data_IF_787788051076
#
_entry.id   IF_787788051076
#
_cell.length_a   1.000
_cell.length_b   1.000
_cell.length_c   1.000
_cell.angle_alpha   90.00
_cell.angle_beta   90.00
_cell.angle_gamma   90.00
#
_symmetry.space_group_name_H-M   'P 1'
#
loop_
_entity.id
_entity.type
_entity.pdbx_description
1 polymer ?
#
# COMPACT_ATOMS: atom_id res chain seq x y z
N UNK A 1 38.81 42.17 4.70
CA UNK A 1 38.54 41.27 3.54
C UNK A 1 37.58 40.37 4.27
N UNK A 2 36.08 40.02 3.50
CA UNK A 2 35.04 39.50 3.72
C UNK A 2 35.39 38.15 4.85
N UNK A 3 34.27 37.72 5.79
CA UNK A 3 33.33 36.71 5.49
C UNK A 3 32.27 36.62 6.70
N UNK A 4 31.37 37.18 6.87
CA UNK A 4 29.83 36.72 7.49
C UNK A 4 29.59 35.37 7.09
N UNK A 5 29.92 34.85 8.54
CA UNK A 5 29.32 32.73 8.40
C UNK A 5 28.20 33.36 8.66
N UNK A 6 27.32 33.14 7.88
CA UNK A 6 25.56 32.51 8.02
C UNK A 6 25.82 31.67 8.83
N UNK A 7 25.57 31.68 9.98
CA UNK A 7 25.00 30.16 11.07
C UNK A 7 23.70 29.82 10.73
N UNK A 8 23.42 28.58 10.03
CA UNK A 8 22.46 27.70 9.03
C UNK A 8 21.59 27.72 10.53
N UNK A 9 20.54 28.05 10.58
CA UNK A 9 19.56 27.39 11.50
C UNK A 9 19.19 25.99 11.11
N UNK A 10 19.46 25.16 12.16
CA UNK A 10 19.37 23.89 11.58
C UNK A 10 17.87 24.02 12.18
N UNK A 11 16.92 24.05 11.40
CA UNK A 11 15.25 23.76 11.26
C UNK A 11 15.62 22.11 11.61
N UNK A 12 15.62 22.03 13.07
CA UNK A 12 14.79 20.64 13.20
C UNK A 12 13.19 20.75 13.24
N UNK A 13 13.15 19.72 11.93
CA UNK A 13 11.83 19.73 11.64
C UNK A 13 11.50 18.64 12.27
N UNK A 14 11.03 19.13 13.82
CA UNK A 14 9.99 17.88 14.65
C UNK A 14 9.02 17.61 13.30
N UNK A 15 9.55 16.00 13.15
CA UNK A 15 7.79 15.28 12.59
C UNK A 15 6.77 15.84 13.37
N UNK A 16 6.10 16.01 12.80
CA UNK A 16 4.61 16.16 13.78
C UNK A 16 4.60 15.07 14.14
N UNK A 17 4.77 14.19 15.45
CA UNK A 17 4.01 13.37 16.22
C UNK A 17 3.27 13.97 16.66
N UNK A 18 1.58 14.16 16.32
CA UNK A 18 0.73 14.14 16.76
C UNK A 18 0.70 13.55 17.91
N UNK A 19 1.08 13.66 18.75
CA UNK A 19 0.84 12.88 20.56
C UNK A 19 -0.38 13.51 20.67
N UNK A 20 -1.55 13.28 20.47
CA UNK A 20 -2.71 13.96 20.63
C UNK A 20 -2.91 12.55 22.35
N UNK A 21 -2.35 13.03 23.74
CA UNK A 21 -2.64 11.95 24.54
C UNK A 21 -2.93 12.72 25.86
N UNK A 22 -4.22 13.32 25.88
CA UNK A 22 -4.96 14.14 26.57
C UNK A 22 -5.63 12.54 27.41
N UNK A 23 -5.57 11.66 28.50
CA UNK A 23 -5.94 10.65 28.60
C UNK A 23 -5.06 9.62 27.98
N UNK A 24 -3.92 9.14 28.10
CA UNK A 24 -3.27 7.72 28.82
C UNK A 24 -3.32 6.39 27.77
N UNK A 25 -4.44 6.60 26.35
CA UNK A 25 -4.40 5.37 25.70
C UNK A 25 -3.21 5.62 24.37
N UNK A 26 -2.89 4.86 23.76
CA UNK A 26 -2.66 4.95 22.51
C UNK A 26 -2.90 5.17 21.29
N UNK A 27 -3.46 5.89 20.75
CA UNK A 27 -4.46 6.30 19.68
C UNK A 27 -3.34 5.92 18.45
N UNK A 28 -3.88 4.98 17.78
CA UNK A 28 -3.56 3.62 16.37
C UNK A 28 -3.10 4.75 15.71
N UNK A 29 -2.53 4.21 14.89
CA UNK A 29 -1.54 5.28 13.45
C UNK A 29 -2.55 5.61 12.96
N UNK A 30 -3.54 4.61 11.90
CA UNK A 30 -4.94 4.85 11.52
C UNK A 30 -6.04 5.78 12.26
N UNK A 31 -5.99 5.65 13.47
CA UNK A 31 -7.25 6.63 14.13
C UNK A 31 -6.46 8.15 14.19
N UNK A 32 -4.97 8.20 14.16
CA UNK A 32 -4.40 9.42 13.90
C UNK A 32 -4.66 10.67 12.52
N UNK A 33 -4.76 9.34 11.55
CA UNK A 33 -4.52 10.06 10.53
C UNK A 33 -6.19 9.74 9.66
N UNK A 34 -7.26 9.09 10.51
CA UNK A 34 -8.12 9.31 10.04
C UNK A 34 -9.43 10.34 10.92
N UNK A 35 -8.75 10.63 12.31
CA UNK A 35 -9.53 11.75 12.77
C UNK A 35 -10.21 12.87 12.15
N UNK A 36 -11.13 13.09 12.58
CA UNK A 36 -11.21 14.48 12.44
C UNK A 36 -11.27 15.79 13.41
N UNK A 37 -11.06 16.79 13.01
CA UNK A 37 -10.80 17.84 13.71
C UNK A 37 -11.62 19.00 13.85
N UNK A 38 -11.97 19.84 14.89
CA UNK A 38 -12.92 21.28 14.87
C UNK A 38 -14.11 21.15 13.45
N UNK A 39 -14.86 20.02 13.77
CA UNK A 39 -15.60 19.49 12.67
C UNK A 39 -15.26 19.85 11.18
N UNK A 40 -13.82 19.73 10.60
CA UNK A 40 -12.92 19.55 9.72
C UNK A 40 -12.58 17.68 9.53
N UNK A 41 -12.67 17.29 8.33
CA UNK A 41 -12.48 16.27 7.67
C UNK A 41 -11.03 15.96 8.26
N UNK A 42 -10.56 14.99 8.14
CA UNK A 42 -9.19 15.09 8.29
C UNK A 42 -8.56 15.23 6.50
N UNK A 43 -7.36 16.09 7.14
CA UNK A 43 -6.48 16.22 6.04
C UNK A 43 -5.88 15.19 4.81
N UNK A 44 -5.69 14.05 5.30
CA UNK A 44 -5.53 13.49 5.00
C UNK A 44 -6.56 12.59 3.96
N UNK A 45 -7.47 12.81 4.16
CA UNK A 45 -9.26 11.89 3.72
C UNK A 45 -9.38 12.84 2.56
N UNK A 46 -9.57 11.57 1.40
CA UNK A 46 -10.39 12.40 0.38
C UNK A 46 -11.46 11.94 0.06
N UNK A 47 -12.59 12.38 0.09
CA UNK A 47 -13.99 11.33 0.15
C UNK A 47 -14.18 10.99 -1.89
N UNK A 48 -14.78 10.08 -2.16
CA UNK A 48 -15.66 9.59 -3.10
C UNK A 48 -17.47 9.02 -2.74
N UNK A 49 -17.90 10.36 -3.13
CA UNK A 49 -19.58 10.28 -2.38
C UNK A 49 -20.02 8.97 -3.74
N UNK A 50 -19.47 8.96 -5.02
CA UNK A 50 -20.02 8.25 -5.67
C UNK A 50 -20.05 6.68 -5.43
N UNK A 51 -18.76 5.99 -4.88
CA UNK A 51 -18.26 5.00 -5.02
C UNK A 51 -18.15 4.58 -3.37
N UNK A 52 -18.97 5.29 -2.37
CA UNK A 52 -18.70 5.29 -0.98
C UNK A 52 -17.14 4.99 -0.11
N UNK A 53 -16.34 5.85 -0.97
CA UNK A 53 -14.71 5.02 -0.63
C UNK A 53 -14.24 6.38 -0.29
N UNK A 54 -12.81 6.25 0.06
CA UNK A 54 -12.11 7.38 0.27
C UNK A 54 -10.69 7.09 -0.23
N UNK A 55 -10.00 7.88 -0.28
CA UNK A 55 -8.39 7.86 -0.88
C UNK A 55 -8.23 8.65 0.43
N UNK A 56 -6.81 7.67 0.84
CA UNK A 56 -5.76 8.34 1.77
C UNK A 56 -4.67 8.50 2.02
N UNK A 57 -4.42 10.15 1.25
CA UNK A 57 -3.27 10.59 1.00
C UNK A 57 -2.27 11.21 2.05
N UNK A 58 -1.12 10.35 1.90
CA UNK A 58 0.03 10.70 3.10
C UNK A 58 0.68 11.25 2.50
N UNK A 59 0.82 11.99 1.31
CA UNK A 59 1.55 12.99 0.83
C UNK A 59 2.11 13.73 1.39
N UNK A 60 1.71 14.20 2.26
CA UNK A 60 1.91 15.66 3.51
C UNK A 60 2.23 14.80 4.98
N UNK A 61 2.34 14.06 5.23
CA UNK A 61 1.80 13.56 6.22
C UNK A 61 3.27 13.51 7.33
N UNK A 62 4.22 13.35 6.46
CA UNK A 62 5.86 13.36 7.65
C UNK A 62 6.43 11.56 7.96
N UNK A 63 5.49 10.80 7.67
CA UNK A 63 5.59 9.38 7.93
C UNK A 63 6.41 8.88 7.34
N UNK A 64 7.61 8.42 8.52
CA UNK A 64 8.67 7.34 8.04
C UNK A 64 8.51 6.22 7.36
N UNK A 65 7.42 5.45 8.48
CA UNK A 65 7.50 4.12 8.50
C UNK A 65 5.28 4.39 8.89
N UNK A 66 4.71 3.32 8.21
CA UNK A 66 3.40 2.71 8.37
C UNK A 66 3.66 1.07 9.40
N UNK A 67 2.84 1.68 10.53
CA UNK A 67 3.19 0.14 11.81
C UNK A 67 2.52 -0.90 11.29
N UNK A 68 2.90 -1.72 12.13
CA UNK A 68 2.61 -3.22 11.85
C UNK A 68 1.32 -2.73 12.39
N UNK A 69 0.53 -3.67 11.36
CA UNK A 69 -1.14 -3.89 11.51
C UNK A 69 -2.15 -2.64 11.71
N UNK A 70 -1.41 -1.61 11.70
CA UNK A 70 -2.16 0.04 11.38
C UNK A 70 -3.44 0.09 10.98
N UNK A 71 -3.54 -0.75 9.99
CA UNK A 71 -4.53 -0.56 8.82
C UNK A 71 -5.38 -2.40 8.97
N UNK A 72 -5.29 -2.97 9.92
CA UNK A 72 -5.53 -4.38 10.21
C UNK A 72 -7.23 -4.66 10.38
N UNK A 73 -7.83 -3.39 10.80
CA UNK A 73 -8.86 -4.05 10.89
C UNK A 73 -10.10 -2.92 10.56
N UNK A 74 -11.66 -3.61 10.37
CA UNK A 74 -12.25 -2.47 9.24
C UNK A 74 -12.40 -1.13 10.26
N UNK A 75 -12.28 -1.21 11.14
CA UNK A 75 -12.17 0.63 12.17
C UNK A 75 -11.00 1.44 11.95
N UNK A 76 -10.14 0.94 11.11
CA UNK A 76 -8.95 1.01 10.72
C UNK A 76 -9.42 1.93 9.15
N UNK A 77 -10.41 1.21 9.12
CA UNK A 77 -10.54 1.29 7.04
C UNK A 77 -12.15 2.32 6.81
N UNK A 78 -12.30 2.75 7.55
CA UNK A 78 -13.38 3.43 7.87
C UNK A 78 -13.12 5.10 8.01
N UNK A 79 -13.98 5.85 7.31
CA UNK A 79 -13.64 7.52 7.17
C UNK A 79 -15.99 7.49 7.75
N UNK A 80 -15.71 8.38 9.01
CA UNK A 80 -17.36 8.12 9.14
C UNK A 80 -17.19 10.15 8.86
N UNK A 81 -18.32 10.71 8.38
CA UNK A 81 -18.65 11.89 7.91
C UNK A 81 -19.89 12.12 8.24
N UNK A 82 -20.61 13.03 9.05
CA UNK A 82 -22.16 13.68 9.30
C UNK A 82 -22.23 15.03 8.76
N UNK A 83 -23.51 14.91 8.17
CA UNK A 83 -24.00 15.69 7.40
C UNK A 83 -25.26 16.70 7.93
N UNK A 84 -24.98 17.55 7.94
CA UNK A 84 -26.74 18.43 8.50
C UNK A 84 -27.82 18.21 6.96
N UNK A 85 -28.98 17.85 7.11
CA UNK A 85 -30.11 18.37 6.35
C UNK A 85 -30.78 19.06 6.48
N UNK A 86 -31.29 19.95 5.92
CA UNK A 86 -32.40 20.94 6.35
C UNK A 86 -33.89 19.98 5.37
N UNK A 87 -34.72 19.92 6.58
CA UNK A 87 -36.38 19.45 5.66
C UNK A 87 -36.18 20.69 4.72
N UNK A 88 -36.39 20.69 3.32
CA UNK A 88 -37.26 21.28 2.21
C UNK A 88 -38.47 21.10 2.41
N UNK A 89 -39.91 21.67 2.98
CA UNK A 89 -40.92 21.78 2.09
C UNK A 89 -41.63 22.63 1.93
N UNK A 90 -41.65 22.93 0.38
CA UNK A 90 -42.88 23.85 0.08
C UNK A 90 -44.01 23.65 0.73
N UNK A 91 -44.37 24.29 1.93
CA UNK A 91 -45.46 24.26 2.14
C UNK A 91 -46.28 26.29 2.04
N UNK A 92 -46.83 26.21 0.96
CA UNK A 92 -47.79 27.02 0.47
C UNK A 92 -48.53 27.36 2.20
N UNK A 93 -48.92 28.28 2.46
CA UNK A 93 -49.84 28.74 3.99
C UNK A 93 -49.42 27.67 4.69
N UNK A 94 -48.33 28.60 6.06
CA UNK A 94 -48.89 29.21 7.43
C UNK A 94 -48.07 29.80 8.34
N UNK A 95 -47.91 30.59 9.09
CA UNK A 95 -47.28 31.16 9.38
C UNK A 95 -47.03 30.60 10.67
N UNK A 96 -45.80 29.97 11.23
CA UNK A 96 -45.45 29.44 12.30
C UNK A 96 -43.90 29.02 11.94
N UNK A 97 -43.11 29.77 12.52
CA UNK A 97 -41.58 29.78 12.44
C UNK A 97 -41.02 29.25 13.81
N UNK A 98 -41.67 27.56 13.74
CA UNK A 98 -40.83 26.69 14.63
C UNK A 98 -39.52 25.52 13.26
N UNK A 99 -38.31 26.39 13.58
CA UNK A 99 -37.20 25.60 13.33
C UNK A 99 -37.13 24.21 13.51
N UNK A 100 -37.77 23.34 13.13
CA UNK A 100 -37.54 21.96 13.46
C UNK A 100 -36.08 21.43 13.17
N UNK A 101 -36.01 20.53 14.02
CA UNK A 101 -34.35 19.90 14.76
C UNK A 101 -33.58 19.63 13.39
N UNK A 102 -32.48 20.13 13.11
CA UNK A 102 -32.03 19.93 11.98
C UNK A 102 -31.24 18.14 12.18
N UNK A 103 -31.78 17.66 11.20
CA UNK A 103 -31.52 15.83 11.20
C UNK A 103 -30.18 15.77 10.63
N UNK A 104 -29.10 14.46 11.47
CA UNK A 104 -28.15 14.63 11.36
C UNK A 104 -28.20 12.99 10.45
N UNK A 105 -27.13 13.22 9.68
CA UNK A 105 -27.21 12.35 8.13
C UNK A 105 -25.28 11.69 8.63
N UNK A 106 -25.07 10.24 9.32
CA UNK A 106 -24.41 9.84 9.02
C UNK A 106 -24.12 9.21 7.95
N UNK A 107 -22.77 9.26 7.10
CA UNK A 107 -21.85 8.35 6.11
C UNK A 107 -21.28 7.76 6.46
N UNK A 108 -20.49 6.44 5.71
CA UNK A 108 -19.47 5.70 5.75
C UNK A 108 -18.68 5.37 4.78
N UNK A 109 -17.70 6.21 4.50
CA UNK A 109 -16.74 5.52 3.61
C UNK A 109 -15.08 4.67 3.73
N UNK A 110 -15.48 3.78 2.75
CA UNK A 110 -14.11 2.50 3.06
C UNK A 110 -12.80 3.33 1.89
N UNK A 111 -11.09 2.52 3.15
CA UNK A 111 -10.11 3.24 2.24
C UNK A 111 -9.93 2.34 0.49
N UNK A 112 -10.09 2.67 -0.48
CA UNK A 112 -10.34 2.27 -1.41
C UNK A 112 -8.85 2.39 -2.12
N UNK A 113 -8.39 3.49 -1.71
CA UNK A 113 -6.51 3.92 -2.08
C UNK A 113 -5.65 4.55 -1.45
N UNK A 114 -4.78 4.36 -1.77
CA UNK A 114 -3.52 5.28 -0.67
C UNK A 114 -2.16 5.49 -1.41
N UNK A 115 -1.95 6.71 -1.11
CA UNK A 115 -1.07 7.48 -1.73
C UNK A 115 0.29 7.61 -0.61
N UNK A 116 1.34 7.11 -0.82
CA UNK A 116 2.22 6.92 0.10
C UNK A 116 3.31 8.49 0.13
N UNK A 117 3.78 8.91 1.12
CA UNK A 117 4.49 9.78 1.03
C UNK A 117 5.94 9.51 0.75
N UNK A 118 6.89 10.69 -0.05
CA UNK A 118 8.39 10.51 0.14
C UNK A 118 8.66 10.37 0.95
N UNK A 119 8.57 10.74 2.15
CA UNK A 119 9.82 10.25 3.51
C UNK A 119 9.34 8.82 3.92
N UNK A 120 8.09 7.94 3.68
CA UNK A 120 8.14 6.57 3.86
C UNK A 120 9.45 5.63 3.58
N UNK A 121 9.98 5.05 4.71
CA UNK A 121 10.96 4.07 4.34
C UNK A 121 10.54 2.25 4.90
N UNK A 122 9.39 2.65 5.17
CA UNK A 122 9.11 0.94 5.64
C UNK A 122 7.70 0.87 5.76
N UNK A 123 6.98 -0.17 5.36
CA UNK A 123 5.50 -0.88 5.85
C UNK A 123 5.90 -2.07 6.43
N UNK A 124 5.43 -2.08 7.63
CA UNK A 124 5.49 -3.21 8.58
C UNK A 124 4.52 -4.32 8.34
N UNK A 125 4.87 -5.26 8.66
CA UNK A 125 4.21 -6.50 8.59
C UNK A 125 2.71 -6.56 9.34
N UNK A 126 1.87 -7.06 8.23
CA UNK A 126 0.13 -6.80 8.49
C UNK A 126 -0.17 -5.67 8.42
N UNK A 127 0.38 -4.79 7.81
CA UNK A 127 -0.12 -2.96 8.07
C UNK A 127 -1.24 -2.82 7.52
N UNK A 128 -1.59 -3.51 6.34
CA UNK A 128 -2.40 -3.57 5.57
C UNK A 128 -3.26 -4.64 4.75
N UNK A 129 -2.90 -5.44 6.12
CA UNK A 129 -3.89 -6.68 5.69
C UNK A 129 -5.31 -7.51 5.85
N UNK A 130 -5.98 -7.95 4.79
CA UNK A 130 -7.38 -8.32 4.72
C UNK A 130 -7.54 -9.40 4.91
N UNK A 131 -6.57 -10.94 4.35
CA UNK A 131 -7.00 -12.24 4.41
C UNK A 131 -8.12 -12.88 5.81
N UNK A 132 -8.00 -12.06 6.75
CA UNK A 132 -8.54 -12.75 7.86
C UNK A 132 -9.38 -11.46 8.53
N UNK A 133 -10.38 -10.71 7.85
CA UNK A 133 -10.73 -9.66 8.60
C UNK A 133 -11.68 -9.72 8.33
N UNK A 134 -12.57 -10.42 7.14
CA UNK A 134 -13.64 -10.93 7.29
C UNK A 134 -14.63 -9.62 6.29
N UNK A 135 -13.62 -8.74 5.12
CA UNK A 135 -13.80 -7.65 4.83
C UNK A 135 -14.63 -8.00 3.31
N UNK A 136 -15.53 -7.11 3.03
CA UNK A 136 -16.39 -7.22 1.45
C UNK A 136 -15.33 -6.59 0.60
N UNK A 137 -16.23 -6.79 -0.09
CA UNK A 137 -15.23 -6.40 -2.19
C UNK A 137 -15.02 -5.06 -1.68
N UNK A 138 -16.12 -3.83 -0.85
CA UNK A 138 -15.78 -2.46 -0.94
C UNK A 138 -15.29 -2.02 0.48
N UNK A 139 -14.88 -2.81 1.36
CA UNK A 139 -13.78 -2.74 2.28
C UNK A 139 -12.27 -3.01 1.98
N UNK A 140 -11.82 -3.45 0.63
CA UNK A 140 -10.86 -4.03 0.45
C UNK A 140 -10.09 -2.98 -0.40
N UNK A 141 -8.48 -2.78 -0.60
CA UNK A 141 -8.15 -2.11 -1.16
C UNK A 141 -7.98 -2.51 -2.31
N UNK A 142 -8.11 -1.01 -3.54
CA UNK A 142 -8.06 -1.66 -5.12
C UNK A 142 -6.86 -0.98 -5.58
N UNK A 143 -6.09 0.38 -4.64
CA UNK A 143 -5.21 0.91 -5.89
C UNK A 143 -4.10 1.41 -4.34
N UNK A 144 -2.25 1.26 -4.99
CA UNK A 144 -1.61 1.79 -4.24
C UNK A 144 -0.64 2.55 -5.63
N UNK A 145 -0.43 3.96 -4.62
CA UNK A 145 0.29 4.80 -5.07
C UNK A 145 1.63 4.90 -4.23
N UNK A 146 2.32 4.85 -5.21
CA UNK A 146 4.24 4.28 -4.67
C UNK A 146 4.54 6.37 -5.46
N UNK A 147 4.34 6.25 -6.41
CA UNK A 147 5.01 7.46 -7.22
C UNK A 147 5.55 8.21 -6.40
N UNK A 148 5.37 8.53 -5.49
CA UNK A 148 6.27 9.62 -4.20
C UNK A 148 6.99 9.06 -3.41
N UNK A 149 6.81 7.39 -2.98
CA UNK A 149 7.34 7.18 -2.10
C UNK A 149 8.97 6.28 -2.16
N UNK A 150 9.49 7.38 -2.88
CA UNK A 150 11.33 7.09 -3.48
C UNK A 150 11.94 6.77 -2.19
N UNK A 151 11.77 6.62 -0.96
CA UNK A 151 12.95 6.42 -0.04
C UNK A 151 12.40 5.11 0.57
N UNK A 152 11.37 4.47 0.23
CA UNK A 152 10.83 3.16 0.41
C UNK A 152 11.90 2.26 0.53
N UNK A 153 12.55 1.56 1.33
CA UNK A 153 13.30 -0.12 1.37
C UNK A 153 12.54 -1.68 1.61
N UNK A 154 11.63 -1.13 2.30
CA UNK A 154 11.18 -2.48 3.07
C UNK A 154 9.11 -2.58 2.48
N UNK A 155 9.07 -3.83 2.19
CA UNK A 155 7.56 -3.86 2.54
C UNK A 155 7.09 -5.42 3.36
N UNK A 156 7.11 -5.13 3.96
CA UNK A 156 7.09 -6.14 5.49
C UNK A 156 5.87 -7.40 4.91
N UNK A 157 5.78 -8.35 5.88
CA UNK A 157 5.54 -9.53 5.79
C UNK A 157 3.81 -9.55 5.92
N UNK A 158 2.61 -9.96 5.13
CA UNK A 158 1.62 -9.93 4.86
C UNK A 158 1.10 -8.80 4.55
N UNK A 159 2.20 -7.54 3.98
CA UNK A 159 1.58 -6.22 4.41
C UNK A 159 0.12 -5.69 3.67
N UNK A 160 -0.23 -6.40 2.11
CA UNK A 160 -1.25 -6.40 1.53
C UNK A 160 -1.99 -7.23 1.37
N UNK A 161 -2.02 -8.32 1.97
CA UNK A 161 -2.26 -9.74 1.61
C UNK A 161 -3.99 -9.36 1.74
N UNK A 162 -4.10 -9.83 0.71
CA UNK A 162 -6.27 -10.03 0.54
C UNK A 162 -7.02 -9.12 0.30
N UNK A 163 -6.10 -8.09 -0.54
CA UNK A 163 -6.56 -6.91 -0.75
C UNK A 163 -7.38 -7.12 -2.63
N UNK A 164 -8.07 -6.07 -3.00
CA UNK A 164 -8.11 -6.04 -4.70
C UNK A 164 -7.14 -5.60 -5.10
N UNK A 165 -6.11 -5.31 -4.98
CA UNK A 165 -5.35 -5.00 -5.78
C UNK A 165 -4.84 -5.27 -7.45
N UNK A 166 -5.13 -4.53 -7.97
CA UNK A 166 -4.95 -5.18 -9.66
C UNK A 166 -3.70 -4.68 -10.68
N UNK A 167 -3.39 -3.66 -10.15
CA UNK A 167 -2.04 -2.80 -10.70
C UNK A 167 -1.15 -2.82 -9.68
N UNK A 168 -0.01 -3.01 -9.78
CA UNK A 168 1.25 -2.35 -8.92
C UNK A 168 2.63 -1.76 -9.52
N UNK A 169 2.78 -0.64 -9.04
CA UNK A 169 4.22 0.07 -9.50
C UNK A 169 5.15 0.45 -8.43
N UNK A 170 6.54 -0.39 -8.35
CA UNK A 170 6.92 -0.47 -7.27
C UNK A 170 7.55 0.67 -7.00
N UNK A 171 8.08 1.19 -5.82
CA UNK A 171 9.15 2.58 -6.19
C UNK A 171 10.70 2.02 -6.23
N UNK A 172 11.09 3.14 -6.44
CA UNK A 172 12.72 3.22 -6.88
C UNK A 172 13.35 2.86 -5.95
N UNK A 173 13.57 3.45 -4.54
CA UNK A 173 14.25 2.75 -3.79
C UNK A 173 14.05 1.31 -3.15
N UNK A 174 12.57 0.67 -3.23
CA UNK A 174 12.52 -0.78 -2.88
C UNK A 174 13.91 -1.90 -2.26
N UNK A 175 13.92 -2.36 -1.75
CA UNK A 175 15.19 -3.35 -1.04
C UNK A 175 14.58 -4.99 -1.42
N UNK A 176 13.25 -5.09 -0.52
CA UNK A 176 13.13 -6.18 -0.30
C UNK A 176 11.24 -6.55 0.35
N UNK A 177 10.70 -7.36 -0.48
CA UNK A 177 9.25 -7.58 -0.43
C UNK A 177 9.14 -8.54 0.76
N UNK A 178 8.34 -8.66 1.51
CA UNK A 178 8.40 -9.82 2.69
C UNK A 178 7.34 -11.00 2.29
N UNK A 179 7.64 -11.95 2.92
CA UNK A 179 6.67 -12.88 3.02
C UNK A 179 4.85 -12.92 2.82
N UNK A 180 4.56 -13.07 1.54
CA UNK A 180 3.27 -12.94 0.99
C UNK A 180 2.61 -11.42 1.50
N UNK A 181 3.65 -10.58 1.05
CA UNK A 181 2.99 -9.32 1.18
C UNK A 181 2.41 -8.18 0.24
N UNK A 182 1.95 -8.88 -0.94
CA UNK A 182 0.80 -9.17 -1.77
C UNK A 182 0.45 -10.12 -2.43
N UNK A 183 0.50 -11.51 -1.35
CA UNK A 183 -0.13 -12.90 -1.76
C UNK A 183 -1.96 -12.49 -1.35
N UNK A 184 -3.13 -13.15 -2.63
CA UNK A 184 -4.48 -13.58 -2.46
C UNK A 184 -4.88 -12.13 -3.03
N UNK A 185 -4.27 -11.17 -3.69
CA UNK A 185 -5.04 -10.24 -4.61
C UNK A 185 -5.12 -10.39 -5.44
N UNK A 186 -5.54 -9.23 -6.57
CA UNK A 186 -5.90 -9.96 -8.23
C UNK A 186 -5.23 -9.21 -9.20
N UNK A 187 -3.78 -8.90 -8.84
CA UNK A 187 -2.36 -8.32 -9.80
C UNK A 187 -2.49 -9.06 -10.56
N UNK A 188 -2.75 -8.17 -12.27
CA UNK A 188 -2.72 -8.57 -13.50
C UNK A 188 -1.36 -8.12 -13.47
N UNK A 189 -0.82 -7.35 -13.41
CA UNK A 189 0.58 -6.62 -13.82
C UNK A 189 0.83 -5.88 -12.91
N UNK A 190 2.65 -6.34 -11.95
CA UNK A 190 3.67 -5.41 -11.39
C UNK A 190 4.64 -5.24 -12.14
N UNK A 191 5.31 -3.75 -12.23
CA UNK A 191 6.14 -3.09 -12.89
C UNK A 191 7.12 -2.98 -11.78
N UNK A 192 8.38 -3.88 -12.19
CA UNK A 192 9.62 -3.96 -11.46
C UNK A 192 10.58 -2.93 -12.03
N UNK A 193 9.96 -2.19 -13.06
CA UNK A 193 11.26 -1.14 -13.88
C UNK A 193 12.31 -0.04 -13.15
N UNK A 194 11.36 0.48 -12.10
CA UNK A 194 11.91 1.44 -11.43
C UNK A 194 12.70 0.88 -10.29
N UNK A 195 12.48 -0.31 -9.78
CA UNK A 195 12.82 -0.71 -8.41
C UNK A 195 14.04 -1.34 -8.88
N UNK A 196 15.13 -0.52 -9.18
CA UNK A 196 16.69 -0.89 -9.51
C UNK A 196 17.53 -1.99 -8.39
N UNK A 197 16.94 -1.08 -7.33
CA UNK A 197 17.54 -1.35 -5.84
C UNK A 197 16.86 -2.96 -4.99
N UNK A 198 16.06 -3.34 -6.01
CA UNK A 198 15.29 -4.68 -5.27
C UNK A 198 16.49 -6.34 -4.82
N UNK A 199 16.76 -6.66 -4.24
CA UNK A 199 17.97 -7.30 -4.13
C UNK A 199 17.08 -9.00 -3.66
N UNK A 200 15.39 -9.16 -2.69
CA UNK A 200 15.06 -10.10 -2.08
C UNK A 200 13.39 -9.95 -2.51
N UNK A 201 12.77 -10.85 -2.88
CA UNK A 201 11.32 -11.27 -3.15
C UNK A 201 11.20 -12.45 -2.14
N UNK A 202 10.36 -12.30 -0.92
CA UNK A 202 10.41 -13.65 -0.36
C UNK A 202 9.37 -14.35 -0.44
N UNK A 203 9.24 -15.72 0.30
CA UNK A 203 8.35 -16.54 -0.01
C UNK A 203 6.60 -16.41 0.14
N UNK A 204 6.33 -16.48 -1.17
CA UNK A 204 4.65 -16.44 -1.15
C UNK A 204 4.48 -15.02 -1.65
N UNK A 205 5.55 -13.98 -1.72
CA UNK A 205 5.34 -12.51 -1.64
C UNK A 205 4.09 -12.12 -2.88
N UNK A 206 4.18 -12.97 -3.69
CA UNK A 206 3.00 -12.46 -4.80
C UNK A 206 2.12 -13.78 -5.21
N UNK A 207 1.90 -14.93 -4.12
CA UNK A 207 1.36 -16.10 -4.53
C UNK A 207 -0.23 -15.19 -4.66
N UNK A 208 -0.97 -16.57 -5.39
CA UNK A 208 -2.38 -16.44 -5.75
C UNK A 208 -2.77 -15.16 -5.96
N UNK A 209 -2.46 -14.67 -7.01
CA UNK A 209 -2.94 -13.96 -8.32
C UNK A 209 -3.35 -13.96 -9.59
N UNK A 210 -2.92 -12.35 -10.66
CA UNK A 210 -3.36 -13.25 -12.00
C UNK A 210 -2.25 -12.46 -13.20
N UNK A 211 -1.17 -12.68 -12.82
CA UNK A 211 -0.07 -12.01 -13.27
C UNK A 211 0.58 -13.20 -14.05
N UNK A 212 0.79 -11.99 -15.26
CA UNK A 212 0.77 -12.98 -16.98
C UNK A 212 2.26 -12.70 -17.10
N UNK A 213 3.17 -11.59 -17.06
CA UNK A 213 4.40 -11.18 -17.38
C UNK A 213 5.59 -10.81 -16.21
N UNK A 214 6.57 -11.40 -16.10
CA UNK A 214 7.16 -10.85 -15.22
C UNK A 214 8.79 -10.12 -15.83
N UNK A 215 9.03 -8.59 -15.90
CA UNK A 215 9.92 -8.51 -16.12
C UNK A 215 11.31 -7.82 -15.79
N UNK A 216 12.33 -8.27 -15.30
CA UNK A 216 12.96 -7.89 -13.49
C UNK A 216 14.55 -7.50 -14.82
N UNK A 217 14.22 -7.19 -15.75
CA UNK A 217 15.38 -7.02 -16.95
C UNK A 217 16.43 -5.40 -16.42
N UNK A 218 15.61 -4.94 -15.57
CA UNK A 218 16.28 -3.55 -14.88
C UNK A 218 16.50 -3.87 -13.51
N UNK A 219 16.30 -4.72 -12.68
CA UNK A 219 16.67 -5.21 -11.14
C UNK A 219 17.92 -5.92 -11.08
N UNK A 220 19.24 -5.37 -11.87
CA UNK A 220 20.70 -5.71 -11.34
C UNK A 220 20.86 -6.40 -9.92
N UNK A 221 20.45 -5.67 -8.87
CA UNK A 221 20.66 -6.36 -7.92
C UNK A 221 19.91 -7.44 -7.27
N UNK A 222 18.97 -7.81 -7.72
CA UNK A 222 17.97 -9.51 -7.79
C UNK A 222 18.96 -9.94 -7.33
N UNK A 223 19.00 -10.64 -5.77
CA UNK A 223 19.73 -12.04 -5.92
C UNK A 223 18.86 -13.13 -5.96
N UNK A 224 17.70 -13.16 -5.47
CA UNK A 224 17.10 -13.86 -5.12
C UNK A 224 15.26 -14.15 -4.46
N UNK A 225 14.52 -15.15 -5.49
CA UNK A 225 13.10 -14.89 -5.34
C UNK A 225 13.29 -16.43 -4.80
N UNK A 226 12.43 -16.27 -3.62
CA UNK A 226 12.12 -17.50 -2.16
C UNK A 226 11.06 -18.29 -2.86
N UNK A 227 10.97 -19.44 -2.07
CA UNK A 227 9.92 -21.10 -2.75
C UNK A 227 8.05 -20.48 -2.69
N UNK A 228 7.64 -20.61 -3.58
CA UNK A 228 6.44 -20.10 -4.08
C UNK A 228 6.08 -18.77 -4.41
N UNK A 229 7.01 -17.74 -4.33
CA UNK A 229 6.78 -16.51 -4.39
C UNK A 229 6.06 -15.92 -4.94
N UNK A 230 5.97 -16.46 -7.08
CA UNK A 230 5.11 -15.83 -7.39
C UNK A 230 4.10 -17.36 -8.00
N UNK A 231 3.88 -18.67 -7.25
CA UNK A 231 3.00 -19.56 -7.25
C UNK A 231 1.77 -19.49 -7.29
N UNK A 232 1.29 -20.01 -8.01
CA UNK A 232 -0.64 -19.62 -8.41
C UNK A 232 -1.49 -18.31 -9.13
N UNK A 233 -0.28 -18.13 -10.37
CA UNK A 233 -0.17 -17.06 -11.23
C UNK A 233 -0.70 -18.04 -12.17
N UNK A 234 -0.60 -16.59 -13.71
CA UNK A 234 -0.76 -16.60 -15.03
C UNK A 234 0.24 -16.09 -15.45
N UNK A 235 1.94 -16.56 -15.37
CA UNK A 235 3.22 -16.28 -16.05
C UNK A 235 3.57 -17.31 -16.70
N UNK A 236 3.51 -16.29 -18.18
CA UNK A 236 3.95 -17.14 -19.22
C UNK A 236 5.57 -16.79 -19.36
N UNK A 237 5.94 -15.89 -19.33
CA UNK A 237 7.43 -15.50 -19.17
C UNK A 237 8.25 -14.68 -18.03
N UNK A 238 9.26 -15.16 -17.94
CA UNK A 238 10.40 -14.52 -17.14
C UNK A 238 11.75 -13.44 -17.59
N UNK A 239 11.73 -12.75 -17.77
CA UNK A 239 12.66 -11.75 -18.17
C UNK A 239 13.57 -11.55 -16.92
N UNK A 240 14.57 -11.84 -16.95
CA UNK A 240 16.01 -11.55 -15.82
C UNK A 240 16.68 -10.36 -16.67
N UNK A 241 17.87 -9.64 -15.96
CA UNK A 241 18.41 -8.88 -16.25
C UNK A 241 19.99 -10.01 -16.55
N UNK A 242 20.49 -9.84 -17.89
CA UNK A 242 21.61 -10.67 -18.05
C UNK A 242 22.77 -10.21 -17.31
N UNK A 243 22.99 -8.80 -17.06
CA UNK A 243 24.38 -8.39 -16.39
C UNK A 243 24.03 -8.76 -14.40
N UNK A 244 23.31 -9.27 -14.32
CA UNK A 244 22.86 -9.49 -12.66
C UNK A 244 23.83 -10.67 -12.73
N UNK A 245 24.20 -10.72 -11.60
CA UNK A 245 25.53 -11.00 -11.00
C UNK A 245 25.25 -12.96 -11.01
N UNK A 246 24.09 -13.54 -10.39
CA UNK A 246 23.14 -14.53 -10.25
C UNK A 246 21.82 -14.34 -9.29
N UNK A 247 20.90 -15.33 -9.97
CA UNK A 247 20.15 -15.62 -8.92
C UNK A 247 19.56 -16.45 -8.34
N UNK A 248 18.94 -16.64 -7.10
CA UNK A 248 18.78 -18.31 -6.58
C UNK A 248 17.37 -17.87 -6.70
N UNK A 249 16.48 -19.25 -7.27
CA UNK A 249 15.08 -19.50 -7.31
C UNK A 249 14.67 -20.47 -6.53
N UNK A 250 14.18 -20.32 -5.74
CA UNK A 250 13.77 -21.41 -4.38
C UNK A 250 12.79 -22.19 -5.26
N UNK A 251 12.15 -23.00 -4.62
CA UNK A 251 11.14 -24.48 -4.70
C UNK A 251 9.82 -23.44 -4.93
N UNK A 252 8.91 -24.00 -5.80
CA UNK A 252 7.82 -23.90 -6.32
C UNK A 252 7.49 -22.29 -6.76
N UNK A 253 9.01 -21.23 -6.87
CA UNK A 253 8.90 -20.35 -7.10
C UNK A 253 7.56 -19.73 -8.21
N UNK A 254 7.63 -20.59 -9.22
CA UNK A 254 6.51 -20.90 -10.08
C UNK A 254 5.50 -21.74 -10.48
N UNK A 255 5.23 -22.49 -9.86
CA UNK A 255 4.46 -23.43 -9.27
C UNK A 255 2.93 -23.00 -9.91
N UNK A 256 2.19 -23.68 -9.98
CA UNK A 256 0.90 -23.56 -10.90
C UNK A 256 0.83 -22.19 -11.50
N UNK A 257 1.79 -21.73 -12.29
CA UNK A 257 1.64 -21.06 -13.46
C UNK A 257 1.64 -21.62 -15.26
N UNK A 258 1.44 -20.64 -15.99
CA UNK A 258 1.86 -21.43 -17.41
C UNK A 258 2.97 -21.84 -17.43
N UNK A 259 4.12 -21.18 -17.33
CA UNK A 259 5.49 -21.41 -17.38
C UNK A 259 5.85 -22.87 -16.58
N UNK A 260 6.78 -23.80 -17.38
CA UNK A 260 6.76 -24.86 -16.78
C UNK A 260 8.11 -25.36 -16.88
N UNK A 261 9.13 -24.52 -18.19
CA UNK A 261 9.79 -25.53 -18.19
C UNK A 261 11.16 -24.03 -17.72
N UNK A 262 12.51 -24.29 -17.99
CA UNK A 262 13.36 -22.93 -17.98
C UNK A 262 13.57 -22.40 -19.14
N UNK A 263 12.67 -23.06 -20.35
CA UNK A 263 13.26 -22.15 -21.69
C UNK A 263 12.35 -20.97 -21.96
N UNK A 264 11.40 -20.82 -21.02
CA UNK A 264 10.84 -19.64 -20.43
C UNK A 264 11.35 -18.55 -19.68
N UNK A 265 12.23 -18.93 -18.94
CA UNK A 265 13.26 -17.99 -18.06
C UNK A 265 14.66 -16.71 -19.38
N UNK A 266 13.73 -15.88 -20.02
CA UNK A 266 14.78 -14.82 -20.59
C UNK A 266 15.79 -14.51 -19.77
N UNK A 267 17.00 -14.83 -20.00
CA UNK A 267 18.57 -13.50 -19.81
C UNK A 267 18.69 -13.76 -18.35
N UNK A 268 18.25 -15.15 -17.85
CA UNK A 268 18.93 -15.61 -16.64
C UNK A 268 20.53 -15.45 -16.33
N UNK A 269 21.32 -15.33 -15.17
CA UNK A 269 22.73 -15.41 -15.65
C UNK A 269 22.96 -16.52 -15.25
N UNK A 270 24.16 -17.08 -15.94
CA UNK A 270 24.63 -18.22 -16.06
C UNK A 270 24.84 -19.05 -14.69
N UNK A 271 25.19 -17.98 -13.73
CA UNK A 271 25.76 -18.81 -12.27
C UNK A 271 24.48 -19.03 -11.26
N UNK A 272 23.26 -18.77 -12.30
CA UNK A 272 22.01 -18.70 -11.31
C UNK A 272 21.95 -20.19 -10.44
N UNK A 273 21.38 -20.11 -9.84
CA UNK A 273 20.84 -21.32 -8.90
C UNK A 273 19.25 -21.62 -8.64
N UNK A 274 18.64 -22.65 -9.52
CA UNK A 274 17.32 -23.29 -9.80
C UNK A 274 16.89 -24.12 -8.63
N UNK A 275 16.18 -24.06 -7.95
CA UNK A 275 16.14 -25.24 -6.92
C UNK A 275 14.49 -25.99 -6.87
N UNK A 276 14.36 -26.11 -8.14
CA UNK A 276 13.00 -26.91 -8.52
C UNK A 276 12.12 -25.86 -8.74
N UNK A 277 12.10 -24.53 -9.79
CA UNK A 277 10.83 -23.76 -9.46
C UNK A 277 9.77 -24.02 -9.93
N UNK A 278 9.49 -25.24 -10.69
CA UNK A 278 8.06 -25.36 -11.06
C UNK A 278 7.39 -26.49 -10.58
N UNK A 279 8.19 -27.73 -9.43
CA UNK A 279 7.75 -28.38 -8.30
C UNK A 279 7.13 -27.72 -7.33
#
# INVERSE_FOLDING_TARGET
MFKFKKILKTLVLLSPIVALSACGQNVSQAEQLLASIDKTDSKYVKIDESTNSFVLDLTDSGLTKIDKSAFFSLKSRIFQKTTLQNQNQTNESNSENTQKPQETKVNFYFLSKIIFPETLTEIEDYAFYADSANLTDQEKIKELDFSKATNLKKIGNFAFQGNNITKLVLPSSLVSIGRQAFAKNNLEQVDFSNSKDLEIIQTGAFFDNKIQHLDFSQNVKLIEIFSSAFESNKIETVKFNKSAKSVTIGTSAFKDNIIKTNENLENIPESSSLNSPFN
#
